data_IF_679656996186
#
_entry.id   IF_679656996186
#
_cell.length_a   1.000
_cell.length_b   1.000
_cell.length_c   1.000
_cell.angle_alpha   90.00
_cell.angle_beta   90.00
_cell.angle_gamma   90.00
#
_symmetry.space_group_name_H-M   'P 1'
#
loop_
_entity.id
_entity.type
_entity.pdbx_description
1 polymer ?
#
# COMPACT_ATOMS: atom_id res chain seq x y z
N UNK A 1 33.45 17.18 24.09
CA UNK A 1 32.29 17.87 25.16
C UNK A 1 31.33 18.58 24.05
N UNK A 2 30.25 17.71 23.83
CA UNK A 2 28.97 17.84 23.33
C UNK A 2 27.97 17.09 24.67
N UNK A 3 27.02 17.54 25.16
CA UNK A 3 26.00 17.14 25.53
C UNK A 3 24.59 16.45 24.86
N UNK A 4 24.32 15.87 26.11
CA UNK A 4 23.00 14.98 25.95
C UNK A 4 21.50 14.85 25.89
N UNK A 5 20.90 14.91 24.79
CA UNK A 5 19.59 14.80 24.80
C UNK A 5 18.85 13.69 23.57
N UNK A 6 18.89 12.48 24.11
CA UNK A 6 17.96 11.75 23.09
C UNK A 6 17.37 10.51 23.93
N UNK A 7 17.46 10.79 25.35
CA UNK A 7 16.38 9.93 26.25
C UNK A 7 15.29 10.64 26.67
N UNK A 8 14.11 10.53 25.47
CA UNK A 8 13.08 11.30 25.55
C UNK A 8 11.78 10.60 24.95
N UNK A 9 12.26 9.30 24.46
CA UNK A 9 10.84 9.26 23.78
C UNK A 9 11.05 7.92 23.94
N UNK A 10 10.27 7.25 25.12
CA UNK A 10 9.75 5.82 25.30
C UNK A 10 8.31 5.66 23.93
N UNK A 11 8.77 5.60 22.68
CA UNK A 11 8.26 5.01 21.75
C UNK A 11 8.28 3.40 22.05
N UNK A 12 7.29 3.08 22.53
CA UNK A 12 7.12 1.50 22.88
C UNK A 12 6.83 1.35 21.31
N UNK A 13 7.64 0.42 20.48
CA UNK A 13 8.32 0.26 19.14
C UNK A 13 7.32 -1.19 18.81
N UNK A 14 6.52 -1.55 20.17
CA UNK A 14 5.38 -2.99 20.04
C UNK A 14 4.17 -2.56 19.13
N UNK A 15 3.47 -1.32 19.05
CA UNK A 15 2.40 -0.95 18.30
C UNK A 15 3.08 -1.03 16.90
N UNK A 16 3.87 -1.24 16.62
CA UNK A 16 4.50 -1.13 14.88
C UNK A 16 4.56 -2.92 14.84
N UNK A 17 5.22 -3.55 15.62
CA UNK A 17 5.14 -4.99 15.86
C UNK A 17 3.70 -5.75 16.13
N UNK A 18 3.09 -5.29 15.47
CA UNK A 18 1.63 -5.99 15.87
C UNK A 18 1.83 -7.53 15.83
N UNK A 19 1.75 -8.50 17.42
CA UNK A 19 1.65 -9.63 17.05
C UNK A 19 0.01 -9.67 15.76
N UNK A 20 0.39 -11.28 14.87
CA UNK A 20 -0.92 -11.74 14.41
C UNK A 20 -1.86 -11.79 15.05
N UNK A 21 -2.98 -10.38 15.75
CA UNK A 21 -4.37 -10.66 16.29
C UNK A 21 -4.93 -9.74 15.29
N UNK A 22 -5.78 -10.50 14.53
CA UNK A 22 -6.60 -9.47 13.52
C UNK A 22 -7.48 -8.70 14.56
N UNK A 23 -7.26 -7.14 14.13
CA UNK A 23 -8.08 -6.35 14.88
C UNK A 23 -9.69 -6.28 14.71
N UNK A 24 -10.35 -6.32 15.20
CA UNK A 24 -11.99 -6.10 15.15
C UNK A 24 -12.38 -5.05 15.15
N UNK A 25 -11.76 -3.95 15.76
CA UNK A 25 -11.73 -2.65 15.67
C UNK A 25 -11.07 -1.70 14.86
N UNK A 26 -11.84 -0.85 14.62
CA UNK A 26 -11.02 0.28 13.70
C UNK A 26 -10.98 1.65 13.99
N UNK A 27 -10.63 2.60 13.72
CA UNK A 27 -10.67 4.22 14.16
C UNK A 27 -10.79 4.23 12.93
N UNK A 28 -12.00 5.51 12.19
CA UNK A 28 -12.32 5.65 11.29
C UNK A 28 -14.16 5.16 11.26
N UNK A 29 -14.70 6.20 10.69
CA UNK A 29 -16.39 6.02 10.01
C UNK A 29 -15.97 6.16 8.21
N UNK A 30 -16.70 5.34 8.00
CA UNK A 30 -16.66 5.77 6.33
C UNK A 30 -18.21 6.24 6.35
N UNK A 31 -18.63 6.26 7.07
CA UNK A 31 -19.68 7.21 7.14
C UNK A 31 -19.47 8.57 7.66
N UNK A 32 -18.97 8.68 8.23
CA UNK A 32 -18.41 10.34 8.40
C UNK A 32 -18.09 11.53 7.46
N UNK A 33 -18.70 12.14 7.31
CA UNK A 33 -17.97 13.83 6.74
C UNK A 33 -17.99 15.00 7.36
N UNK A 34 -17.10 16.05 7.18
CA UNK A 34 -16.94 17.35 7.99
C UNK A 34 -16.65 17.61 6.40
N UNK A 35 -17.73 19.11 6.55
CA UNK A 35 -17.30 20.06 5.80
C UNK A 35 -16.76 21.06 5.97
N UNK A 36 -16.10 21.90 4.93
CA UNK A 36 -14.93 22.87 5.62
C UNK A 36 -16.06 24.29 4.98
N UNK A 37 -16.38 24.91 5.87
CA UNK A 37 -17.13 26.25 6.05
C UNK A 37 -17.14 27.26 7.29
N UNK A 38 -17.69 28.10 7.33
CA UNK A 38 -17.93 29.14 8.39
C UNK A 38 -18.56 28.10 9.67
N UNK A 39 -19.63 27.59 9.69
CA UNK A 39 -19.66 26.37 10.50
C UNK A 39 -19.24 25.05 10.01
N UNK A 40 -18.45 24.31 10.69
CA UNK A 40 -17.68 23.12 10.99
C UNK A 40 -18.90 22.19 11.02
N UNK A 41 -19.82 21.84 9.76
CA UNK A 41 -21.07 20.75 9.73
C UNK A 41 -20.57 19.61 9.67
N UNK A 42 -20.97 18.10 11.12
CA UNK A 42 -20.37 16.97 10.75
C UNK A 42 -21.43 16.15 10.61
N UNK A 43 -21.71 15.37 9.53
CA UNK A 43 -22.72 14.55 9.08
C UNK A 43 -22.58 12.80 8.91
N UNK A 44 -23.31 12.07 9.24
CA UNK A 44 -23.23 10.78 9.22
C UNK A 44 -24.26 10.68 7.71
N UNK A 45 -23.33 9.72 6.96
CA UNK A 45 -24.24 9.00 5.17
C UNK A 45 -24.78 7.92 5.55
N UNK A 46 -24.50 7.09 6.43
CA UNK A 46 -24.67 5.83 6.81
C UNK A 46 -26.58 5.54 5.95
N UNK A 47 -26.76 4.48 5.40
CA UNK A 47 -27.98 4.16 4.73
C UNK A 47 -28.44 5.19 3.75
N UNK A 48 -27.62 6.69 3.06
CA UNK A 48 -27.58 7.41 2.74
C UNK A 48 -28.46 8.55 2.90
N UNK A 49 -28.77 8.38 4.61
CA UNK A 49 -29.79 9.76 5.38
C UNK A 49 -28.37 10.55 5.68
N UNK A 50 -28.59 11.87 5.61
CA UNK A 50 -27.83 12.73 5.67
C UNK A 50 -28.47 13.45 7.40
N UNK A 51 -27.69 13.03 8.51
CA UNK A 51 -27.63 13.36 10.08
C UNK A 51 -26.90 14.12 10.46
N UNK A 52 -26.96 15.25 11.00
CA UNK A 52 -26.53 16.17 12.35
C UNK A 52 -25.75 14.94 13.11
N UNK A 53 -24.13 15.42 13.30
CA UNK A 53 -23.50 14.45 14.29
C UNK A 53 -22.57 15.38 15.01
N UNK A 54 -22.10 14.79 16.25
CA UNK A 54 -21.20 15.16 17.78
C UNK A 54 -20.40 13.84 17.16
N UNK A 55 -19.46 14.31 16.30
CA UNK A 55 -18.21 13.53 16.23
C UNK A 55 -16.78 13.36 17.43
N UNK A 56 -17.00 12.35 18.62
CA UNK A 56 -15.67 12.31 19.05
C UNK A 56 -14.68 10.97 18.38
N UNK A 57 -13.00 11.08 18.72
CA UNK A 57 -12.48 10.33 18.54
C UNK A 57 -12.14 9.50 19.74
N UNK A 58 -12.33 7.99 20.10
CA UNK A 58 -12.65 7.25 21.21
C UNK A 58 -11.23 6.21 20.91
N UNK A 59 -10.76 5.70 21.87
CA UNK A 59 -9.97 4.70 21.63
C UNK A 59 -10.20 3.17 21.86
N UNK A 60 -9.75 2.41 20.96
CA UNK A 60 -10.43 1.07 20.97
C UNK A 60 -10.27 0.27 22.05
N UNK A 61 -9.52 0.48 22.69
CA UNK A 61 -9.12 0.03 23.80
C UNK A 61 -9.68 -0.29 25.30
N UNK A 62 -11.01 1.25 24.94
CA UNK A 62 -12.27 1.08 25.66
C UNK A 62 -13.30 -0.07 25.33
N UNK A 63 -13.08 -0.86 24.28
CA UNK A 63 -14.15 -1.64 23.49
C UNK A 63 -13.96 -3.03 23.33
N UNK A 64 -12.67 -3.46 23.83
CA UNK A 64 -11.69 -4.47 24.39
C UNK A 64 -12.57 -5.68 24.06
N UNK A 65 -13.89 -5.46 25.17
CA UNK A 65 -14.72 -6.60 25.32
C UNK A 65 -15.53 -7.04 24.38
N UNK A 66 -15.84 -6.25 23.42
CA UNK A 66 -15.87 -6.58 22.07
C UNK A 66 -16.24 -7.69 21.16
N UNK A 67 -16.60 -8.98 21.59
CA UNK A 67 -15.90 -10.10 21.00
C UNK A 67 -17.35 -10.88 19.98
N UNK A 68 -18.59 -9.98 19.85
CA UNK A 68 -19.44 -10.58 18.93
C UNK A 68 -20.01 -9.12 18.65
N UNK A 69 -21.40 -9.39 17.51
CA UNK A 69 -22.42 -7.93 17.31
C UNK A 69 -23.31 -7.88 18.58
N UNK A 70 -23.50 -9.13 19.24
CA UNK A 70 -24.60 -9.11 20.51
C UNK A 70 -24.10 -8.15 21.65
N UNK A 71 -22.66 -8.01 21.37
CA UNK A 71 -21.82 -7.15 22.55
C UNK A 71 -22.22 -5.74 22.38
N UNK A 72 -22.19 -4.96 21.07
CA UNK A 72 -22.27 -3.82 20.20
C UNK A 72 -23.37 -2.86 20.75
N UNK A 73 -24.73 -3.90 21.37
CA UNK A 73 -25.85 -3.26 21.88
C UNK A 73 -25.09 -2.88 23.16
N UNK A 74 -24.49 -3.13 23.86
CA UNK A 74 -24.00 -2.70 25.23
C UNK A 74 -23.19 -0.92 25.08
N UNK A 75 -22.20 -1.02 23.91
CA UNK A 75 -22.03 0.06 23.83
C UNK A 75 -22.55 1.18 22.87
N UNK A 76 -23.62 1.15 22.41
CA UNK A 76 -24.41 1.85 21.51
C UNK A 76 -24.72 3.11 22.66
N UNK A 77 -24.50 4.23 21.88
CA UNK A 77 -24.75 5.90 22.43
C UNK A 77 -26.33 5.66 22.37
N UNK A 78 -26.80 6.41 23.53
CA UNK A 78 -27.87 7.12 24.12
C UNK A 78 -28.15 8.21 23.52
N UNK A 79 -27.66 8.86 22.39
CA UNK A 79 -27.40 9.98 21.78
C UNK A 79 -27.60 9.31 20.82
N UNK A 80 -28.67 9.41 19.63
CA UNK A 80 -28.31 9.07 18.04
C UNK A 80 -27.45 9.75 17.00
N UNK A 81 -27.03 11.11 17.94
CA UNK A 81 -26.45 12.04 17.29
C UNK A 81 -24.59 12.02 17.89
N UNK A 82 -24.14 10.89 18.13
CA UNK A 82 -22.96 10.76 18.36
C UNK A 82 -22.74 9.88 17.56
N UNK A 83 -20.95 10.02 17.39
CA UNK A 83 -20.40 8.84 16.58
C UNK A 83 -18.67 8.78 17.13
N UNK A 84 -18.78 7.48 17.74
CA UNK A 84 -17.04 7.19 18.37
C UNK A 84 -16.10 7.61 17.24
N UNK A 85 -16.32 7.58 15.72
CA UNK A 85 -15.65 7.07 14.73
C UNK A 85 -14.73 6.11 14.93
N UNK A 86 -15.84 4.91 15.10
CA UNK A 86 -15.28 3.46 15.61
C UNK A 86 -16.15 2.70 14.86
N UNK A 87 -15.50 1.64 14.25
CA UNK A 87 -16.16 0.54 13.21
C UNK A 87 -15.52 -1.05 13.69
N UNK A 88 -16.88 -1.89 13.66
CA UNK A 88 -16.57 -3.22 13.64
C UNK A 88 -16.54 -3.68 12.84
N UNK A 89 -15.38 -4.78 12.72
CA UNK A 89 -15.59 -5.68 11.83
C UNK A 89 -15.84 -7.38 12.05
N UNK A 90 -16.99 -7.43 11.98
CA UNK A 90 -17.51 -8.88 12.00
C UNK A 90 -16.91 -9.68 11.07
N UNK A 91 -15.84 -10.43 11.38
CA UNK A 91 -15.66 -11.33 10.53
C UNK A 91 -16.22 -12.63 10.41
N UNK A 92 -17.31 -12.58 10.95
CA UNK A 92 -18.38 -14.60 11.32
C UNK A 92 -19.14 -14.06 9.97
N UNK A 93 -20.12 -12.94 10.01
CA UNK A 93 -20.87 -12.60 8.77
C UNK A 93 -20.18 -11.67 7.79
N UNK A 94 -18.99 -11.49 8.12
CA UNK A 94 -18.32 -10.49 7.02
C UNK A 94 -18.83 -9.26 6.47
N UNK A 95 -19.62 -8.59 7.67
CA UNK A 95 -19.96 -6.91 7.57
C UNK A 95 -19.54 -6.20 8.78
N UNK A 96 -19.09 -4.50 8.14
CA UNK A 96 -18.50 -3.96 9.18
C UNK A 96 -20.32 -2.84 9.41
N UNK A 97 -19.76 -2.77 11.49
CA UNK A 97 -20.64 -2.25 11.80
C UNK A 97 -20.43 -1.12 12.70
N UNK A 98 -21.11 0.44 12.78
CA UNK A 98 -21.07 1.62 13.46
C UNK A 98 -20.83 1.08 14.80
N UNK A 99 -19.76 1.66 15.63
CA UNK A 99 -19.84 0.79 17.18
C UNK A 99 -20.99 2.26 18.08
N UNK A 100 -21.03 3.11 17.49
CA UNK A 100 -22.08 3.90 18.42
C UNK A 100 -23.35 3.46 18.25
N UNK A 101 -23.65 3.57 16.93
CA UNK A 101 -25.51 3.04 16.24
C UNK A 101 -25.70 1.63 16.56
N UNK A 102 -24.41 0.53 16.81
CA UNK A 102 -24.62 -1.01 16.44
C UNK A 102 -25.59 -1.35 15.03
N UNK A 103 -25.41 -0.55 14.07
CA UNK A 103 -26.01 -0.51 13.22
C UNK A 103 -24.70 -0.84 11.99
N UNK A 104 -25.34 -2.13 11.02
CA UNK A 104 -24.93 -2.13 9.83
C UNK A 104 -24.25 -0.93 9.12
N UNK A 105 -23.15 -0.89 8.40
CA UNK A 105 -22.56 0.49 8.01
C UNK A 105 -22.88 -0.24 6.45
N UNK A 106 -23.84 1.19 5.51
CA UNK A 106 -24.27 0.89 4.69
C UNK A 106 -24.05 2.33 3.92
N UNK A 107 -23.88 2.11 2.46
CA UNK A 107 -23.53 3.29 1.65
C UNK A 107 -23.97 2.97 0.37
N UNK A 108 -24.42 3.82 -0.10
CA UNK A 108 -25.72 3.37 -1.40
C UNK A 108 -26.55 2.05 -1.34
N UNK A 109 -27.44 1.98 -0.28
CA UNK A 109 -28.03 0.69 -0.24
C UNK A 109 -27.75 -0.92 -0.13
N UNK A 110 -26.28 -0.94 0.24
CA UNK A 110 -25.38 -1.69 0.02
C UNK A 110 -24.57 -2.04 1.60
N UNK A 111 -24.47 -2.91 2.10
CA UNK A 111 -23.95 -3.69 3.15
C UNK A 111 -21.92 -3.25 2.63
N UNK A 112 -21.62 -2.19 3.43
CA UNK A 112 -20.30 -2.24 3.52
C UNK A 112 -19.41 -3.82 4.06
N UNK A 113 -18.78 -4.83 3.17
CA UNK A 113 -18.27 -5.77 4.15
C UNK A 113 -16.87 -5.50 4.66
N UNK A 114 -16.30 -6.42 5.47
CA UNK A 114 -15.16 -6.31 6.11
C UNK A 114 -13.88 -6.34 5.08
N UNK A 115 -14.04 -7.43 4.24
CA UNK A 115 -13.24 -7.41 3.15
C UNK A 115 -12.72 -5.97 2.43
N UNK A 116 -13.71 -5.14 2.25
CA UNK A 116 -13.76 -3.87 1.37
C UNK A 116 -13.14 -2.70 2.03
N UNK A 117 -13.31 -2.93 3.60
CA UNK A 117 -12.56 -2.10 4.69
C UNK A 117 -10.98 -2.55 4.77
N UNK A 118 -11.05 -4.11 4.76
CA UNK A 118 -8.96 -3.98 5.32
C UNK A 118 -9.06 -3.56 3.63
N UNK A 119 -9.11 -3.63 2.38
CA UNK A 119 -8.62 -3.05 1.52
C UNK A 119 -8.57 -1.32 1.40
N UNK A 120 -9.58 -0.97 1.81
CA UNK A 120 -9.19 0.25 1.90
C UNK A 120 -8.90 1.19 2.93
N UNK A 121 -8.13 -0.18 4.16
CA UNK A 121 -7.26 0.51 5.17
C UNK A 121 -5.66 0.48 5.11
N UNK A 122 -5.47 -1.07 3.53
CA UNK A 122 -4.31 -0.99 3.21
C UNK A 122 -3.69 -0.06 2.37
N UNK A 123 -5.02 0.65 1.39
CA UNK A 123 -5.16 1.77 0.71
C UNK A 123 -4.64 3.03 1.55
N UNK A 124 -5.60 3.18 2.62
CA UNK A 124 -5.45 4.69 3.11
C UNK A 124 -4.11 4.54 4.16
N UNK A 125 -3.84 3.63 4.45
CA UNK A 125 -2.33 3.61 5.00
C UNK A 125 -0.97 3.71 4.88
N UNK A 126 -1.66 2.96 2.75
CA UNK A 126 -0.29 3.29 2.34
C UNK A 126 -0.08 4.62 1.31
N UNK A 127 -1.64 5.62 1.55
CA UNK A 127 -1.44 6.67 1.22
C UNK A 127 -1.32 7.80 1.83
N UNK A 128 -1.88 7.58 3.53
CA UNK A 128 -1.76 9.26 4.35
C UNK A 128 -0.64 8.86 5.25
N UNK A 129 -0.08 9.97 5.65
CA UNK A 129 0.94 9.74 6.89
C UNK A 129 -0.02 10.54 8.39
N UNK A 130 -1.01 9.94 8.68
CA UNK A 130 -2.07 10.04 9.49
C UNK A 130 -0.92 9.99 10.89
N UNK A 131 -0.96 10.87 11.97
CA UNK A 131 0.02 11.61 12.79
C UNK A 131 -0.50 10.87 14.22
N UNK A 132 -1.97 10.86 13.99
CA UNK A 132 -2.48 10.30 15.27
C UNK A 132 -3.18 8.70 14.82
N UNK A 133 -2.82 8.06 14.35
CA UNK A 133 -3.80 6.86 14.33
C UNK A 133 -5.02 6.76 13.82
N UNK A 134 -5.73 7.56 13.74
CA UNK A 134 -7.00 7.87 13.09
C UNK A 134 -7.02 7.34 11.93
N UNK A 135 -7.82 6.82 10.48
CA UNK A 135 -8.04 6.46 9.65
C UNK A 135 -8.62 7.65 9.01
N UNK A 136 -8.22 8.21 8.23
CA UNK A 136 -9.15 9.63 7.37
C UNK A 136 -10.46 8.91 6.69
N UNK A 137 -11.46 9.41 7.88
CA UNK A 137 -12.98 9.00 7.42
C UNK A 137 -13.19 9.00 5.97
N UNK A 138 -13.15 10.62 5.48
CA UNK A 138 -13.20 10.67 4.29
C UNK A 138 -12.27 10.06 3.38
N UNK A 139 -11.38 9.24 3.16
CA UNK A 139 -10.45 8.48 2.52
C UNK A 139 -11.23 7.42 2.79
N UNK A 140 -11.43 6.56 3.68
CA UNK A 140 -12.44 5.22 3.49
C UNK A 140 -13.46 5.32 3.11
N UNK A 141 -14.11 6.36 2.99
CA UNK A 141 -15.42 6.73 2.05
C UNK A 141 -15.21 6.82 0.61
N UNK A 142 -14.13 7.49 0.20
CA UNK A 142 -13.79 7.93 -1.33
C UNK A 142 -13.44 6.86 -1.59
N UNK A 143 -12.61 5.93 -0.52
CA UNK A 143 -11.92 4.50 -1.35
C UNK A 143 -13.20 3.11 -1.99
N UNK A 144 -14.21 3.54 -0.73
CA UNK A 144 -15.20 2.38 -0.85
C UNK A 144 -16.80 2.90 -2.15
N UNK A 145 -16.65 4.13 -2.33
CA UNK A 145 -17.67 4.82 -3.61
C UNK A 145 -17.17 5.02 -4.79
N UNK A 146 -15.20 4.46 -5.08
CA UNK A 146 -14.95 4.25 -6.21
C UNK A 146 -14.54 2.68 -6.27
N UNK A 147 -14.31 1.86 -5.23
CA UNK A 147 -13.63 0.51 -5.40
C UNK A 147 -14.26 -0.37 -4.85
N UNK A 148 -15.12 -0.09 -3.92
CA UNK A 148 -16.21 -1.00 -3.41
C UNK A 148 -17.10 -1.78 -4.49
N UNK A 149 -17.87 -2.76 -4.06
CA UNK A 149 -19.02 -3.35 -4.78
C UNK A 149 -20.19 -2.14 -4.33
N UNK A 150 -20.06 -1.49 -3.50
CA UNK A 150 -21.17 -0.39 -3.18
C UNK A 150 -20.79 0.63 -4.16
N UNK A 151 -20.05 0.84 -5.55
CA UNK A 151 -19.94 1.85 -6.44
C UNK A 151 -20.45 0.99 -7.88
N UNK A 152 -21.29 0.02 -7.61
CA UNK A 152 -21.38 -0.97 -9.13
C UNK A 152 -22.88 -0.22 -9.24
N UNK A 153 -22.89 0.20 -10.58
CA UNK A 153 -23.93 1.18 -10.89
C UNK A 153 -24.22 2.48 -11.08
N UNK A 154 -22.90 3.28 -10.83
CA UNK A 154 -22.82 5.01 -10.26
C UNK A 154 -22.29 5.37 -11.00
N UNK A 155 -21.19 4.90 -11.72
CA UNK A 155 -20.00 4.75 -12.76
C UNK A 155 -20.09 4.70 -14.23
N UNK A 156 -20.20 5.05 -15.11
CA UNK A 156 -19.67 4.50 -16.80
C UNK A 156 -18.84 3.90 -16.07
N UNK A 157 -18.52 3.13 -17.45
CA UNK A 157 -17.04 1.96 -17.21
C UNK A 157 -15.95 3.07 -17.47
N UNK A 158 -15.93 4.03 -18.30
CA UNK A 158 -15.17 5.27 -18.76
C UNK A 158 -14.83 6.21 -17.17
N UNK A 159 -15.23 6.57 -16.64
CA UNK A 159 -15.37 7.21 -15.13
C UNK A 159 -14.82 6.34 -14.23
N UNK A 160 -14.84 5.01 -13.96
CA UNK A 160 -14.20 4.09 -13.45
C UNK A 160 -12.95 3.83 -13.89
N UNK A 161 -12.72 3.83 -15.52
CA UNK A 161 -11.27 3.90 -15.86
C UNK A 161 -10.60 5.06 -15.35
N UNK A 162 -10.80 6.31 -15.64
CA UNK A 162 -10.25 7.58 -15.52
C UNK A 162 -9.78 7.49 -13.70
N UNK A 163 -10.63 7.13 -12.86
CA UNK A 163 -10.41 6.96 -11.38
C UNK A 163 -9.49 5.61 -11.09
N UNK A 164 -9.68 5.05 -11.94
CA UNK A 164 -8.15 3.79 -11.83
C UNK A 164 -6.77 3.79 -11.90
N UNK A 165 -7.10 4.78 -13.25
CA UNK A 165 -5.45 5.66 -13.42
C UNK A 165 -5.07 6.66 -12.78
N UNK A 166 -5.60 7.32 -12.78
CA UNK A 166 -5.72 8.35 -11.89
C UNK A 166 -4.80 7.68 -10.17
N UNK A 167 -5.54 7.11 -10.09
CA UNK A 167 -5.69 5.99 -8.76
C UNK A 167 -4.10 5.43 -8.71
N UNK A 168 -3.96 4.33 -9.84
CA UNK A 168 -2.60 3.73 -10.15
C UNK A 168 -1.69 5.27 -10.41
N UNK A 169 -1.72 6.00 -10.87
CA UNK A 169 -0.62 6.83 -11.39
C UNK A 169 -0.26 7.34 -10.08
N UNK A 170 -0.98 7.91 -8.63
CA UNK A 170 -0.46 8.22 -7.57
C UNK A 170 0.72 7.28 -7.22
N UNK A 171 0.27 5.81 -6.74
CA UNK A 171 0.70 4.93 -6.31
C UNK A 171 2.44 4.39 -6.88
N UNK A 172 2.06 4.40 -8.40
CA UNK A 172 3.22 4.42 -9.10
C UNK A 172 3.94 5.21 -8.66
N UNK A 173 3.42 6.67 -8.63
CA UNK A 173 4.55 7.84 -8.13
C UNK A 173 5.37 7.68 -6.90
N UNK A 174 4.29 7.85 -5.58
CA UNK A 174 4.99 7.24 -4.55
C UNK A 174 5.55 6.05 -4.56
N UNK A 175 5.52 5.05 -5.16
CA UNK A 175 6.70 3.62 -4.95
C UNK A 175 7.90 3.83 -5.77
N UNK A 176 8.12 4.78 -6.80
CA UNK A 176 8.89 5.27 -7.59
C UNK A 176 9.85 6.16 -6.60
N UNK A 177 9.13 7.25 -6.00
CA UNK A 177 9.80 8.22 -4.98
C UNK A 177 10.23 7.07 -3.64
N UNK A 178 9.74 5.97 -3.32
CA UNK A 178 10.03 5.50 -2.19
C UNK A 178 11.63 4.36 -2.72
N UNK A 179 11.47 3.76 -3.77
CA UNK A 179 12.17 3.60 -4.41
C UNK A 179 13.86 4.01 -4.95
N UNK A 180 13.42 5.45 -5.35
CA UNK A 180 14.61 6.40 -5.58
C UNK A 180 14.83 7.52 -4.19
N UNK A 181 14.53 6.89 -3.22
CA UNK A 181 14.43 7.56 -1.85
C UNK A 181 14.39 9.18 -2.06
N UNK A 182 13.71 9.67 -2.93
CA UNK A 182 13.13 11.17 -2.87
C UNK A 182 12.21 11.50 -1.64
N UNK A 183 12.19 12.52 -1.15
CA UNK A 183 11.58 12.94 -0.30
C UNK A 183 10.72 14.61 -0.86
N UNK A 184 9.47 14.21 -0.73
CA UNK A 184 8.73 15.22 -1.42
C UNK A 184 8.10 16.51 -0.78
N UNK A 185 8.98 16.92 0.35
CA UNK A 185 8.95 17.80 1.02
C UNK A 185 9.41 19.01 0.16
N UNK A 186 8.50 19.66 -0.58
CA UNK A 186 8.55 21.32 -1.22
C UNK A 186 9.16 21.36 -2.55
N UNK A 187 9.07 20.23 -3.17
CA UNK A 187 9.84 19.42 -4.50
C UNK A 187 9.15 19.98 -5.31
N UNK A 188 9.28 20.34 -6.91
CA UNK A 188 8.77 20.87 -8.15
C UNK A 188 8.57 18.80 -8.49
N UNK A 189 7.09 19.15 -9.75
CA UNK A 189 7.15 17.68 -9.99
C UNK A 189 8.40 17.29 -11.36
N UNK A 190 8.81 18.82 -11.72
CA UNK A 190 10.10 18.79 -12.47
C UNK A 190 11.66 17.96 -11.77
N UNK A 191 11.75 18.56 -10.61
CA UNK A 191 12.85 17.87 -9.74
C UNK A 191 12.69 16.10 -9.34
N UNK A 192 11.28 15.82 -9.49
CA UNK A 192 10.67 14.46 -9.31
C UNK A 192 11.20 13.88 -10.52
N UNK A 193 10.80 14.20 -11.77
CA UNK A 193 11.25 13.58 -12.70
C UNK A 193 12.23 13.50 -13.02
N UNK A 194 13.28 14.94 -12.67
CA UNK A 194 14.62 14.63 -12.90
C UNK A 194 15.64 13.82 -11.80
N UNK A 195 15.07 13.55 -10.89
CA UNK A 195 15.65 12.39 -9.58
C UNK A 195 15.36 11.04 -10.49
N UNK A 196 13.97 10.90 -10.85
CA UNK A 196 14.14 9.25 -11.23
C UNK A 196 14.43 8.56 -12.23
N UNK A 197 14.75 10.02 -12.86
CA UNK A 197 15.51 9.61 -14.45
C UNK A 197 17.43 9.59 -14.49
N UNK A 198 17.77 10.11 -13.12
CA UNK A 198 19.00 10.09 -12.30
C UNK A 198 19.05 8.81 -11.43
N UNK A 199 18.33 8.23 -11.25
CA UNK A 199 18.02 6.76 -10.54
C UNK A 199 18.19 5.87 -11.88
N UNK A 200 17.23 5.78 -13.10
CA UNK A 200 17.46 4.93 -13.97
C UNK A 200 18.47 4.98 -14.86
N UNK A 201 19.26 5.93 -14.76
CA UNK A 201 20.80 5.97 -15.00
C UNK A 201 21.56 4.97 -14.37
N UNK A 202 21.60 5.56 -12.87
CA UNK A 202 22.62 4.23 -11.96
C UNK A 202 21.78 3.14 -11.89
N UNK A 203 20.73 2.75 -11.88
CA UNK A 203 20.18 0.79 -12.50
C UNK A 203 21.07 0.65 -13.83
N UNK A 204 21.07 1.49 -14.52
CA UNK A 204 21.40 0.74 -15.89
C UNK A 204 22.82 0.69 -15.97
N UNK A 205 23.07 1.89 -15.41
CA UNK A 205 25.15 1.40 -14.98
C UNK A 205 25.39 0.09 -13.94
N UNK A 206 24.52 -0.10 -12.67
CA UNK A 206 24.54 -1.53 -12.04
C UNK A 206 24.10 -2.26 -13.24
N UNK A 207 23.35 -2.55 -14.28
CA UNK A 207 22.95 -3.11 -14.74
C UNK A 207 24.07 -3.72 -15.90
N UNK A 208 25.18 -3.03 -16.17
CA UNK A 208 25.93 -3.15 -17.17
C UNK A 208 27.54 -4.09 -16.43
N UNK A 209 27.40 -3.39 -14.96
CA UNK A 209 27.79 -3.93 -14.28
C UNK A 209 27.98 -5.57 -13.77
N UNK A 210 26.88 -6.16 -14.16
CA UNK A 210 26.54 -7.20 -13.54
C UNK A 210 26.70 -8.25 -15.10
N UNK A 211 25.99 -7.55 -16.13
CA UNK A 211 26.46 -7.70 -17.26
C UNK A 211 28.28 -8.38 -17.62
N UNK A 212 29.20 -7.71 -17.14
CA UNK A 212 30.62 -7.88 -17.25
C UNK A 212 31.07 -8.92 -16.03
N UNK A 213 30.05 -8.96 -15.46
CA UNK A 213 30.15 -10.32 -14.26
C UNK A 213 29.78 -11.18 -14.65
N UNK A 214 28.76 -11.45 -15.74
CA UNK A 214 28.46 -12.83 -15.91
C UNK A 214 29.39 -13.34 -16.72
N UNK A 215 30.47 -11.96 -17.72
CA UNK A 215 31.33 -12.61 -19.01
C UNK A 215 32.30 -13.31 -18.00
N UNK A 216 32.60 -12.49 -16.83
CA UNK A 216 34.20 -12.45 -16.34
C UNK A 216 33.36 -14.13 -15.70
N UNK A 217 32.45 -14.70 -15.11
CA UNK A 217 32.22 -15.47 -14.45
C UNK A 217 32.05 -17.00 -15.85
N UNK A 218 31.62 -16.52 -16.32
CA UNK A 218 31.79 -17.24 -17.89
C UNK A 218 33.01 -17.72 -18.14
N UNK A 219 34.29 -16.87 -18.50
CA UNK A 219 35.18 -17.33 -18.71
C UNK A 219 36.44 -17.52 -17.46
N UNK A 220 36.12 -17.31 -16.41
CA UNK A 220 36.37 -18.21 -15.45
C UNK A 220 35.54 -19.69 -14.86
N UNK A 221 34.96 -20.33 -16.01
CA UNK A 221 34.07 -21.49 -15.65
C UNK A 221 33.32 -21.67 -14.54
N UNK A 222 33.07 -20.67 -13.77
CA UNK A 222 31.99 -20.60 -13.04
C UNK A 222 30.84 -21.45 -12.60
N UNK A 223 30.66 -21.75 -11.26
CA UNK A 223 29.47 -22.60 -10.89
C UNK A 223 27.83 -22.36 -11.52
N UNK A 224 27.43 -22.76 -11.97
CA UNK A 224 25.96 -22.68 -13.20
C UNK A 224 24.99 -22.06 -11.88
N UNK A 225 25.04 -22.33 -10.93
CA UNK A 225 23.75 -21.71 -9.91
C UNK A 225 24.16 -19.87 -9.45
N UNK A 226 25.36 -19.76 -9.94
CA UNK A 226 26.13 -18.51 -9.33
C UNK A 226 26.25 -17.61 -10.70
N UNK A 227 26.25 -18.67 -11.62
CA UNK A 227 25.67 -17.62 -13.18
C UNK A 227 24.14 -17.32 -13.21
N UNK A 228 23.60 -17.94 -12.68
CA UNK A 228 21.77 -18.02 -12.75
C UNK A 228 21.64 -16.80 -11.73
N UNK A 229 22.35 -16.97 -10.65
CA UNK A 229 21.78 -15.58 -9.60
C UNK A 229 22.42 -14.45 -10.04
N UNK A 230 23.27 -14.27 -11.12
CA UNK A 230 23.89 -13.23 -11.59
C UNK A 230 23.26 -12.74 -12.73
N UNK A 231 22.48 -13.53 -13.16
CA UNK A 231 21.45 -13.22 -14.43
C UNK A 231 19.98 -12.74 -13.60
N UNK A 232 19.57 -13.12 -12.99
CA UNK A 232 18.53 -12.74 -12.06
C UNK A 232 18.80 -11.26 -11.31
N UNK A 233 19.77 -11.12 -10.79
CA UNK A 233 20.28 -9.60 -10.51
C UNK A 233 20.08 -8.93 -11.70
N UNK A 234 20.78 -8.91 -12.79
CA UNK A 234 20.67 -8.15 -13.95
C UNK A 234 19.48 -8.17 -14.27
N UNK A 235 18.59 -9.71 -14.39
CA UNK A 235 16.80 -9.01 -14.97
C UNK A 235 16.04 -8.17 -14.01
N UNK A 236 16.19 -8.21 -12.53
CA UNK A 236 15.32 -7.42 -11.29
C UNK A 236 16.02 -5.74 -11.76
N UNK A 237 17.16 -5.42 -11.89
CA UNK A 237 17.82 -4.17 -12.55
C UNK A 237 17.09 -3.84 -13.75
N UNK A 238 16.74 -4.31 -14.63
CA UNK A 238 15.90 -4.18 -15.92
C UNK A 238 14.52 -4.29 -15.81
N UNK A 239 13.91 -4.97 -14.88
CA UNK A 239 12.42 -4.93 -14.45
C UNK A 239 12.21 -3.35 -13.48
N UNK A 240 12.95 -2.89 -12.64
CA UNK A 240 13.34 -1.92 -11.64
C UNK A 240 13.08 -0.30 -13.11
N UNK A 241 13.80 -0.21 -14.06
CA UNK A 241 14.00 0.56 -14.79
C UNK A 241 13.09 0.51 -15.99
N UNK A 242 12.25 -1.00 -16.12
CA UNK A 242 11.24 -0.79 -16.77
C UNK A 242 10.08 0.21 -15.65
N UNK A 243 9.60 -0.36 -14.98
CA UNK A 243 8.87 0.08 -13.96
C UNK A 243 9.06 1.63 -14.20
N UNK A 244 9.91 2.29 -13.50
CA UNK A 244 9.99 3.73 -13.42
C UNK A 244 10.11 4.43 -14.46
N UNK A 245 10.36 3.80 -15.87
CA UNK A 245 10.02 4.60 -17.37
C UNK A 245 8.54 4.54 -17.29
N UNK A 246 7.87 3.76 -16.61
CA UNK A 246 6.72 3.59 -17.42
C UNK A 246 5.59 4.62 -16.36
N UNK A 247 6.38 4.49 -14.80
CA UNK A 247 6.15 5.61 -13.75
C UNK A 247 6.08 7.34 -14.63
N UNK A 248 6.96 7.34 -15.57
CA UNK A 248 7.22 8.72 -16.04
C UNK A 248 6.28 9.12 -17.33
N UNK A 249 5.94 7.96 -17.95
CA UNK A 249 5.32 8.17 -19.29
C UNK A 249 3.51 8.31 -18.72
N UNK A 250 3.46 7.73 -17.52
CA UNK A 250 2.17 8.25 -16.72
C UNK A 250 1.77 9.44 -16.77
N UNK A 251 2.51 10.24 -16.96
CA UNK A 251 2.22 11.74 -16.51
C UNK A 251 2.58 12.74 -18.09
N UNK A 252 3.18 11.88 -19.46
CA UNK A 252 3.00 12.31 -20.44
C UNK A 252 2.30 11.80 -21.52
N UNK A 253 1.40 11.14 -21.18
CA UNK A 253 0.27 10.26 -21.99
C UNK A 253 -1.25 11.26 -21.81
N UNK A 254 -1.12 12.43 -22.18
CA UNK A 254 -2.73 13.18 -22.63
C UNK A 254 -3.42 12.04 -23.41
N UNK A 255 -3.31 11.34 -23.69
CA UNK A 255 -3.83 10.53 -24.94
C UNK A 255 -4.65 9.15 -24.21
N UNK A 256 -5.72 9.11 -24.23
CA UNK A 256 -6.52 7.83 -23.24
C UNK A 256 -6.28 6.78 -24.08
N UNK A 257 -5.17 6.18 -24.91
CA UNK A 257 -4.47 4.81 -25.57
C UNK A 257 -4.12 4.55 -24.54
N UNK A 258 -4.31 3.09 -24.03
CA UNK A 258 -4.01 2.40 -23.05
C UNK A 258 -2.85 2.59 -21.60
N UNK A 259 -4.00 3.63 -21.19
CA UNK A 259 -3.83 3.52 -19.27
C UNK A 259 -3.41 2.19 -18.86
N UNK A 260 -4.70 1.25 -18.95
CA UNK A 260 -5.18 0.31 -18.43
C UNK A 260 -3.72 -0.89 -19.06
N UNK A 261 -3.35 -1.02 -20.37
CA UNK A 261 -2.51 -1.35 -20.74
C UNK A 261 -0.80 -0.88 -20.20
N UNK A 262 -1.12 0.17 -19.85
CA UNK A 262 0.20 0.54 -18.93
C UNK A 262 0.33 -0.14 -17.31
N UNK A 263 -0.92 -0.06 -17.04
CA UNK A 263 -1.37 -0.73 -16.07
C UNK A 263 -1.29 -2.18 -15.82
N UNK A 264 -1.64 -3.08 -16.14
CA UNK A 264 -1.31 -4.36 -16.40
C UNK A 264 -0.23 -4.60 -16.60
N UNK A 265 0.92 -4.21 -17.57
CA UNK A 265 2.31 -4.00 -17.19
C UNK A 265 3.43 -3.96 -16.20
N UNK A 266 2.47 -2.66 -15.73
CA UNK A 266 2.98 -2.50 -13.97
C UNK A 266 3.06 -3.65 -13.38
N UNK A 267 1.97 -3.94 -13.37
CA UNK A 267 1.41 -5.54 -12.29
C UNK A 267 2.36 -6.82 -13.05
N UNK A 268 2.14 -6.89 -14.28
CA UNK A 268 3.26 -8.07 -14.49
C UNK A 268 5.14 -7.74 -14.05
N UNK A 269 5.04 -6.58 -14.30
CA UNK A 269 6.58 -6.34 -14.22
C UNK A 269 6.78 -6.34 -12.54
N UNK A 270 6.03 -6.05 -11.29
CA UNK A 270 6.17 -6.07 -10.09
C UNK A 270 6.07 -7.72 -9.60
N UNK A 271 4.88 -8.70 -10.37
CA UNK A 271 4.66 -10.03 -9.78
C UNK A 271 6.23 -10.69 -10.73
N UNK A 272 6.81 -10.48 -11.54
CA UNK A 272 8.25 -10.65 -11.81
C UNK A 272 9.32 -10.25 -10.90
N UNK A 273 9.15 -9.27 -10.57
CA UNK A 273 10.18 -8.87 -9.08
C UNK A 273 10.14 -9.54 -8.51
N UNK A 274 8.91 -9.88 -7.75
CA UNK A 274 8.49 -10.80 -6.61
C UNK A 274 9.40 -12.16 -6.82
N UNK A 275 8.99 -12.81 -7.86
CA UNK A 275 9.14 -13.79 -8.36
C UNK A 275 11.12 -14.14 -8.74
N UNK A 276 11.71 -13.08 -8.95
CA UNK A 276 13.05 -13.10 -9.24
C UNK A 276 13.92 -13.24 -8.05
N UNK A 277 13.03 -11.84 -6.91
CA UNK A 277 13.32 -11.78 -5.86
C UNK A 277 13.85 -13.33 -4.86
N UNK A 278 12.75 -14.16 -4.87
CA UNK A 278 12.52 -15.64 -4.26
C UNK A 278 13.56 -16.61 -4.69
N UNK A 279 13.55 -16.29 -6.66
CA UNK A 279 14.73 -16.95 -6.67
C UNK A 279 16.26 -16.40 -6.31
N UNK A 280 16.19 -15.26 -6.02
CA UNK A 280 17.95 -14.85 -5.93
C UNK A 280 17.92 -15.56 -4.45
N UNK A 281 17.02 -15.10 -3.66
CA UNK A 281 16.97 -15.76 -1.79
C UNK A 281 17.72 -17.30 -2.16
N UNK A 282 16.76 -18.02 -2.86
CA UNK A 282 16.44 -19.30 -3.14
C UNK A 282 18.09 -20.20 -3.17
N UNK A 283 18.67 -19.13 -4.70
CA UNK A 283 20.23 -19.47 -5.07
C UNK A 283 21.62 -18.68 -4.37
N UNK A 284 20.95 -17.91 -3.62
CA UNK A 284 22.02 -17.16 -2.93
C UNK A 284 22.34 -18.42 -1.45
N UNK A 285 21.21 -18.81 -0.86
CA UNK A 285 21.21 -19.89 -0.01
C UNK A 285 22.10 -21.24 -0.24
N UNK A 286 21.31 -21.90 -1.65
CA UNK A 286 21.93 -22.62 -2.17
C UNK A 286 23.41 -23.04 -2.29
N UNK A 287 23.66 -21.73 -2.72
CA UNK A 287 25.37 -21.13 -2.93
C UNK A 287 26.48 -21.55 -1.52
N UNK A 288 25.78 -21.01 -0.41
CA UNK A 288 26.06 -20.70 0.98
C UNK A 288 26.07 -21.98 1.28
N UNK A 289 24.94 -22.98 0.86
CA UNK A 289 25.13 -24.17 1.72
C UNK A 289 26.31 -24.97 0.78
N UNK A 290 26.10 -24.82 -0.34
CA UNK A 290 27.53 -25.94 -1.00
C UNK A 290 29.02 -25.05 -1.06
N UNK A 291 28.78 -24.16 -0.20
CA UNK A 291 30.31 -23.15 -0.02
C UNK A 291 30.90 -22.85 -1.28
N UNK A 292 29.96 -22.80 -2.50
CA UNK A 292 30.79 -22.67 -4.14
C UNK A 292 30.98 -21.09 -4.23
N UNK A 293 31.01 -20.29 -2.78
CA UNK A 293 31.23 -19.03 -3.32
C UNK A 293 32.19 -18.28 -2.19
N UNK A 294 33.17 -17.39 -2.99
CA UNK A 294 33.70 -16.68 -1.81
C UNK A 294 33.09 -15.89 -0.62
N UNK A 295 33.84 -15.98 0.49
CA UNK A 295 33.24 -14.94 1.60
C UNK A 295 33.16 -13.75 1.41
N UNK A 296 33.89 -12.98 0.58
CA UNK A 296 33.64 -11.83 0.37
C UNK A 296 32.38 -11.97 -0.88
N UNK A 297 32.13 -12.48 -1.67
CA UNK A 297 31.10 -12.81 -2.46
C UNK A 297 29.78 -12.83 -2.08
N UNK A 298 29.65 -13.81 -0.79
CA UNK A 298 28.72 -14.75 0.09
C UNK A 298 28.50 -12.81 1.10
N UNK A 299 29.49 -12.74 1.48
CA UNK A 299 28.90 -11.26 2.03
C UNK A 299 28.54 -9.65 1.32
N UNK A 300 28.80 -9.75 0.26
CA UNK A 300 28.11 -8.76 -1.09
C UNK A 300 26.47 -9.31 -1.39
N UNK A 301 26.36 -10.46 -1.59
CA UNK A 301 25.17 -10.98 -1.75
C UNK A 301 24.14 -11.37 -0.63
N UNK A 302 24.66 -11.42 0.46
CA UNK A 302 23.57 -10.97 1.95
C UNK A 302 22.89 -9.57 2.05
N UNK A 303 24.13 -9.00 1.69
CA UNK A 303 23.72 -7.22 2.01
C UNK A 303 23.11 -6.85 0.85
N UNK A 304 23.26 -7.38 -0.53
CA UNK A 304 21.97 -6.82 -1.41
C UNK A 304 20.58 -7.93 -1.37
N UNK A 305 20.37 -8.79 -0.66
CA UNK A 305 19.34 -9.59 -0.49
C UNK A 305 18.70 -9.10 -0.01
N UNK A 306 19.30 -8.28 1.64
CA UNK A 306 18.85 -7.49 2.79
C UNK A 306 17.98 -6.22 1.68
N UNK A 307 19.20 -5.28 1.31
CA UNK A 307 18.66 -4.41 0.27
C UNK A 307 17.20 -4.28 0.00
N UNK A 308 17.34 -5.77 -0.67
CA UNK A 308 15.82 -5.99 -1.75
C UNK A 308 14.48 -6.71 -1.21
N UNK A 309 14.80 -7.34 0.24
CA UNK A 309 13.48 -7.23 1.14
C UNK A 309 12.62 -5.84 1.46
N UNK A 310 13.11 -5.08 1.76
CA UNK A 310 12.22 -3.53 1.35
C UNK A 310 11.85 -3.05 -0.12
N UNK A 311 12.19 -3.99 -1.07
CA UNK A 311 11.48 -3.37 -2.52
C UNK A 311 10.85 -4.67 -3.15
N UNK A 312 11.17 -5.44 -2.17
CA UNK A 312 10.01 -7.11 -2.15
C UNK A 312 8.89 -6.29 -2.05
N UNK A 313 8.79 -5.93 -0.19
CA UNK A 313 7.71 -5.63 0.27
C UNK A 313 7.08 -4.39 -0.49
N UNK A 314 7.42 -3.51 -1.12
CA UNK A 314 6.98 -2.51 -2.04
C UNK A 314 6.34 -2.86 -3.28
N UNK A 315 6.82 -3.55 -3.85
CA UNK A 315 6.57 -4.60 -5.06
C UNK A 315 5.40 -5.50 -4.99
N UNK A 316 5.21 -5.91 -4.07
CA UNK A 316 4.08 -7.12 -3.05
C UNK A 316 3.15 -6.45 -3.00
N UNK A 317 3.11 -5.46 -1.63
CA UNK A 317 1.58 -4.16 -1.99
C UNK A 317 1.16 -3.41 -3.26
N UNK A 318 2.09 -3.61 -4.04
CA UNK A 318 1.62 -2.87 -5.10
C UNK A 318 1.04 -3.87 -6.15
N UNK A 319 1.37 -4.82 -5.91
CA UNK A 319 0.52 -6.65 -6.90
C UNK A 319 -0.86 -6.48 -6.02
N UNK A 320 -1.25 -6.40 -4.70
CA UNK A 320 -2.63 -6.46 -3.89
C UNK A 320 -2.91 -4.93 -4.50
N UNK A 321 -2.60 -4.35 -4.23
CA UNK A 321 -3.39 -2.88 -4.73
C UNK A 321 -4.09 -3.09 -6.16
N UNK A 322 -2.73 -3.21 -7.06
CA UNK A 322 -3.34 -3.40 -8.66
C UNK A 322 -4.57 -4.77 -8.85
N UNK A 323 -4.05 -6.11 -8.27
CA UNK A 323 -4.82 -7.08 -8.45
C UNK A 323 -6.50 -6.86 -7.81
N UNK A 324 -6.39 -6.16 -6.73
CA UNK A 324 -7.94 -5.78 -6.07
C UNK A 324 -8.71 -5.14 -7.02
N UNK A 325 -7.79 -3.75 -7.31
CA UNK A 325 -8.56 -3.22 -9.03
C UNK A 325 -9.11 -4.02 -10.07
N UNK A 326 -8.14 -5.21 -10.65
CA UNK A 326 -8.09 -6.17 -11.89
C UNK A 326 -9.53 -6.88 -11.06
N UNK A 327 -9.88 -7.08 -10.37
CA UNK A 327 -10.98 -7.86 -10.09
C UNK A 327 -12.28 -7.01 -10.13
N UNK A 328 -12.00 -5.74 -9.73
CA UNK A 328 -13.44 -5.03 -9.90
C UNK A 328 -13.74 -4.46 -11.04
N UNK A 329 -12.54 -4.76 -12.23
CA UNK A 329 -13.23 -4.09 -13.83
C UNK A 329 -12.87 -5.70 -14.81
N UNK A 330 -13.48 -6.72 -14.09
CA UNK A 330 -13.46 -7.59 -14.95
C UNK A 330 -14.82 -8.32 -14.99
N UNK A 331 -15.45 -7.41 -14.34
CA UNK A 331 -17.04 -8.32 -13.90
C UNK A 331 -18.21 -6.96 -14.85
#
# INVERSE_FOLDING_TARGET
MIGPEASGFNLDTSQVRGKKGVRRLVKGCPCYKEFVGLDKEKICLNNDDILPINAISVDPSFFEQIVSIDDLAQYKSDSQSMCYLLIYLDRKEGYCYCVSRGQRININEKDVKTSEIDSALQFVTSTERSRDGVVCSDCLYKYLRTLGEASTGFLTDVEREEIITSYVSEVSKRMAAELTNFSSTNKSDKAYEEHVKKYIKRINESRSQWAALTSKLKQADADKTLLELVEHYRSIYRLEAIFLSQVLNLETTSNEIDALGTLKLMVTISEKVIQLSDMIREKTNDLIERKAMSTDLQTRFKKHTEKRKNTEYRFSNLVKVLSEIDAHTTQ
#
